data_IF_852559106582
#
_entry.id   IF_852559106582
#
_cell.length_a   1.000
_cell.length_b   1.000
_cell.length_c   1.000
_cell.angle_alpha   90.00
_cell.angle_beta   90.00
_cell.angle_gamma   90.00
#
_symmetry.space_group_name_H-M   'P 1'
#
loop_
_entity.id
_entity.type
_entity.pdbx_description
1 polymer ?
#
# COMPACT_ATOMS: atom_id res chain seq x y z
N UNK A 1 -1.53 27.80 9.18
CA UNK A 1 -0.41 27.87 9.67
C UNK A 1 1.24 27.87 9.07
N UNK A 2 2.18 27.98 9.57
CA UNK A 2 3.70 27.82 8.27
C UNK A 2 4.40 27.73 9.60
N UNK A 3 5.31 27.11 9.25
CA UNK A 3 6.84 26.70 9.82
C UNK A 3 8.02 27.19 9.15
N UNK A 4 9.30 27.41 9.41
CA UNK A 4 10.15 27.84 8.96
C UNK A 4 11.39 27.58 9.85
N UNK A 5 12.62 27.45 8.91
CA UNK A 5 14.11 27.34 9.95
C UNK A 5 15.07 28.43 9.75
N UNK A 6 15.77 29.43 10.58
CA UNK A 6 16.40 30.01 9.69
C UNK A 6 17.90 29.46 9.70
N UNK A 7 18.63 29.52 8.41
CA UNK A 7 19.71 28.74 7.77
C UNK A 7 20.75 29.41 8.53
N UNK A 8 20.98 30.25 9.96
CA UNK A 8 22.25 30.40 10.97
C UNK A 8 22.26 29.36 11.91
N UNK A 9 23.44 28.35 11.57
CA UNK A 9 23.91 27.61 12.84
C UNK A 9 23.43 27.90 13.95
N UNK A 10 23.27 29.13 14.74
CA UNK A 10 23.18 29.20 15.88
C UNK A 10 21.40 29.39 16.15
N UNK A 11 20.23 28.81 14.92
CA UNK A 11 19.13 28.24 15.01
C UNK A 11 18.40 26.91 14.56
N UNK A 12 20.04 26.39 14.58
CA UNK A 12 19.65 24.59 14.28
C UNK A 12 18.82 23.63 15.29
N UNK A 13 17.77 23.23 14.79
CA UNK A 13 16.96 22.51 15.69
C UNK A 13 15.75 23.46 16.07
N UNK A 14 15.67 24.72 15.46
CA UNK A 14 14.56 25.32 16.01
C UNK A 14 13.82 25.71 14.40
N UNK A 15 12.26 25.53 14.91
CA UNK A 15 11.09 26.23 14.00
C UNK A 15 10.70 27.21 14.36
N UNK A 16 10.08 28.06 14.20
CA UNK A 16 9.39 29.48 14.07
C UNK A 16 8.37 28.96 13.67
N UNK A 17 6.93 28.51 14.49
CA UNK A 17 6.00 28.18 14.19
C UNK A 17 4.88 29.71 14.17
N UNK A 18 4.70 29.68 12.87
CA UNK A 18 3.40 30.96 12.72
C UNK A 18 2.49 30.95 12.10
N UNK A 19 1.53 32.20 12.32
CA UNK A 19 0.06 32.42 11.77
C UNK A 19 -0.20 33.22 10.43
N UNK A 20 -0.78 32.80 9.25
CA UNK A 20 -0.74 34.21 8.10
C UNK A 20 -1.93 34.01 7.51
N UNK A 21 -2.59 35.20 7.21
CA UNK A 21 -3.62 35.30 6.10
C UNK A 21 -3.50 35.71 5.10
N UNK A 22 -2.23 36.09 4.65
CA UNK A 22 -1.60 36.42 3.20
C UNK A 22 -0.51 35.08 2.94
N UNK A 23 -0.52 35.36 1.41
CA UNK A 23 0.79 34.24 1.22
C UNK A 23 2.51 33.94 2.29
N UNK A 24 2.30 32.92 2.23
CA UNK A 24 3.43 32.49 3.43
C UNK A 24 4.48 32.76 2.86
N UNK A 25 5.50 33.15 1.48
CA UNK A 25 6.50 33.41 0.98
C UNK A 25 6.64 34.98 1.55
N UNK A 26 5.64 35.66 1.16
CA UNK A 26 5.48 37.15 1.61
C UNK A 26 5.59 37.29 2.72
N UNK A 27 4.55 36.36 3.79
CA UNK A 27 5.07 36.77 4.82
C UNK A 27 5.92 36.79 5.50
N UNK A 28 6.84 35.70 5.18
CA UNK A 28 8.37 35.18 6.06
C UNK A 28 9.25 36.04 5.55
N UNK A 29 8.96 36.21 3.70
CA UNK A 29 9.73 37.56 3.65
C UNK A 29 9.89 38.99 4.07
N UNK A 30 8.89 39.28 4.66
CA UNK A 30 8.60 40.32 5.46
C UNK A 30 9.29 40.35 6.72
N UNK A 31 9.22 39.06 7.76
CA UNK A 31 10.39 38.82 8.50
C UNK A 31 12.15 38.75 8.48
N UNK A 32 11.95 39.05 7.12
CA UNK A 32 13.76 39.12 7.45
C UNK A 32 14.07 40.24 5.77
N UNK A 33 13.50 41.54 6.11
CA UNK A 33 13.28 42.62 5.02
C UNK A 33 15.18 43.14 4.56
N UNK A 34 16.31 41.90 5.10
CA UNK A 34 17.52 42.26 4.59
C UNK A 34 17.97 41.60 3.56
N UNK A 35 18.59 41.49 2.40
CA UNK A 35 18.91 40.39 1.47
C UNK A 35 19.98 40.23 2.17
N UNK A 36 20.72 38.87 1.71
CA UNK A 36 22.32 38.89 1.83
C UNK A 36 22.95 39.30 0.41
N UNK A 37 24.27 39.45 0.59
CA UNK A 37 24.95 40.15 -0.99
C UNK A 37 24.78 38.98 -2.15
N UNK A 38 24.56 38.13 -1.81
CA UNK A 38 24.79 36.60 -2.37
C UNK A 38 23.17 36.18 -3.65
N UNK A 39 22.05 36.85 -2.44
CA UNK A 39 20.82 37.30 -2.77
C UNK A 39 20.00 35.81 -2.11
N UNK A 40 21.01 35.17 -1.34
CA UNK A 40 19.79 34.34 -0.79
C UNK A 40 19.71 34.53 0.58
N UNK A 41 18.52 34.01 0.71
CA UNK A 41 17.38 34.32 1.73
C UNK A 41 18.30 33.32 3.16
N UNK A 42 18.02 34.40 4.44
CA UNK A 42 18.45 33.66 5.82
C UNK A 42 17.52 32.45 6.38
N UNK A 43 16.72 32.01 5.55
CA UNK A 43 15.32 30.80 6.27
C UNK A 43 15.09 29.67 4.89
N UNK A 44 14.29 29.08 5.34
CA UNK A 44 13.81 27.73 4.51
C UNK A 44 12.44 27.65 5.46
N UNK A 45 11.17 27.78 4.32
CA UNK A 45 10.12 27.45 5.36
C UNK A 45 9.67 25.69 4.80
N UNK A 46 9.45 25.10 5.78
CA UNK A 46 9.62 23.57 5.86
C UNK A 46 7.97 23.31 6.23
N UNK A 47 6.49 24.00 6.38
CA UNK A 47 5.65 23.79 6.35
C UNK A 47 4.89 24.99 5.39
N UNK A 48 3.64 24.84 5.34
CA UNK A 48 2.46 25.09 4.96
C UNK A 48 1.27 24.61 4.86
N UNK A 49 0.80 24.90 5.70
CA UNK A 49 -0.95 23.97 5.96
C UNK A 49 -2.26 25.22 6.37
N UNK A 50 -3.26 24.64 5.88
CA UNK A 50 -4.60 25.13 6.03
C UNK A 50 -4.54 25.54 7.63
N UNK A 51 -5.02 26.48 8.08
CA UNK A 51 -5.57 26.64 9.74
C UNK A 51 -7.28 26.94 9.48
N UNK A 52 -7.83 25.88 8.85
CA UNK A 52 -9.51 25.68 9.32
C UNK A 52 -9.40 24.16 9.76
N UNK A 53 -10.99 24.14 10.24
CA UNK A 53 -11.64 22.90 10.73
C UNK A 53 -12.20 22.26 9.71
N UNK A 54 -12.81 21.53 9.77
CA UNK A 54 -13.23 20.56 8.70
C UNK A 54 -15.28 21.09 8.83
N UNK A 55 -15.64 21.78 9.53
CA UNK A 55 -16.64 22.60 10.02
C UNK A 55 -16.63 23.95 9.02
N UNK A 56 -15.21 24.34 8.74
CA UNK A 56 -14.87 25.42 8.20
C UNK A 56 -14.59 26.91 8.82
N UNK A 57 -14.72 26.71 10.03
CA UNK A 57 -14.04 27.67 11.33
C UNK A 57 -12.93 27.49 11.15
N UNK A 58 -12.09 28.37 11.14
CA UNK A 58 -10.40 28.65 11.78
C UNK A 58 -10.03 28.63 13.30
N UNK A 59 -8.32 28.40 13.01
CA UNK A 59 -7.86 28.47 14.15
C UNK A 59 -6.69 29.37 14.40
N UNK A 60 -5.81 29.49 15.02
CA UNK A 60 -4.80 30.42 14.84
C UNK A 60 -3.58 29.52 15.41
N UNK A 61 -1.94 29.79 15.18
CA UNK A 61 -0.77 29.61 16.01
C UNK A 61 -0.57 29.32 17.26
N UNK A 62 -1.64 30.30 17.91
CA UNK A 62 -1.60 29.86 19.54
C UNK A 62 -2.40 28.55 19.66
N UNK A 63 -3.44 28.26 19.39
CA UNK A 63 -3.92 26.87 19.39
C UNK A 63 -2.47 25.38 19.33
N UNK A 64 -2.02 26.16 17.98
CA UNK A 64 -0.57 24.73 17.72
C UNK A 64 0.24 24.84 18.93
N UNK A 65 0.82 26.20 19.20
CA UNK A 65 1.66 26.90 20.37
C UNK A 65 1.29 25.80 21.73
N UNK A 66 0.08 25.97 22.48
CA UNK A 66 -0.56 25.42 23.47
C UNK A 66 -0.48 23.82 23.32
N UNK A 67 -0.42 23.36 22.28
CA UNK A 67 -0.70 21.70 21.96
C UNK A 67 0.84 21.23 22.36
N UNK A 68 1.92 21.81 21.48
CA UNK A 68 3.31 21.62 21.83
C UNK A 68 3.67 21.96 22.63
N UNK A 69 3.65 23.21 23.42
CA UNK A 69 4.01 23.21 25.02
C UNK A 69 2.94 21.95 25.58
N UNK A 70 2.12 21.05 25.50
CA UNK A 70 1.25 20.35 26.20
C UNK A 70 2.05 19.01 25.90
N UNK A 71 2.51 18.90 24.54
CA UNK A 71 3.21 17.91 24.33
C UNK A 71 4.92 17.74 24.53
N UNK A 72 5.30 19.02 25.99
CA UNK A 72 6.60 18.97 26.40
C UNK A 72 7.75 19.75 25.38
N UNK A 73 7.37 20.49 24.34
CA UNK A 73 8.31 20.65 23.12
C UNK A 73 8.40 22.25 23.94
N UNK A 74 9.75 22.15 23.65
CA UNK A 74 10.82 23.55 24.45
C UNK A 74 10.12 24.35 23.49
N UNK A 75 9.39 25.97 24.46
CA UNK A 75 9.39 27.26 23.75
C UNK A 75 10.42 27.69 24.07
N UNK A 76 11.45 28.22 22.99
CA UNK A 76 12.87 29.01 23.23
C UNK A 76 12.29 30.07 23.58
N UNK A 77 11.36 31.27 22.79
CA UNK A 77 10.94 32.27 22.69
C UNK A 77 10.36 32.87 21.84
N UNK A 78 9.05 33.66 21.90
CA UNK A 78 8.22 34.07 20.74
C UNK A 78 7.54 33.16 20.23
N UNK A 79 7.46 32.86 18.94
CA UNK A 79 6.81 31.42 17.89
C UNK A 79 8.11 30.80 17.77
N UNK A 80 9.26 30.38 18.66
CA UNK A 80 10.66 29.56 18.47
C UNK A 80 10.42 28.56 19.04
N UNK A 81 9.58 27.36 18.49
CA UNK A 81 10.27 25.73 18.90
C UNK A 81 11.19 24.91 18.92
N UNK A 82 12.19 24.10 19.87
CA UNK A 82 12.96 23.46 19.22
C UNK A 82 12.47 21.93 19.27
N UNK A 83 11.58 21.58 17.85
CA UNK A 83 11.04 20.62 17.48
C UNK A 83 11.28 20.67 16.13
N UNK A 84 10.92 19.07 15.60
CA UNK A 84 11.01 18.89 14.09
C UNK A 84 9.89 19.24 13.62
N UNK A 85 9.77 19.31 12.03
CA UNK A 85 8.38 19.17 11.35
C UNK A 85 7.51 18.89 11.98
N UNK A 86 7.64 16.97 11.94
CA UNK A 86 6.88 16.20 12.04
C UNK A 86 6.41 16.44 13.30
N UNK A 87 6.87 16.69 14.49
CA UNK A 87 6.09 17.71 15.62
C UNK A 87 5.21 18.68 15.42
N UNK A 88 5.03 19.70 14.75
CA UNK A 88 4.37 20.56 14.64
C UNK A 88 3.20 20.04 13.65
N UNK A 89 3.71 19.49 12.42
CA UNK A 89 2.23 18.20 11.96
C UNK A 89 1.96 17.73 13.03
N UNK A 90 2.08 16.90 13.76
CA UNK A 90 1.24 16.64 14.61
C UNK A 90 0.57 16.95 15.65
N UNK A 91 1.16 17.77 16.10
CA UNK A 91 0.01 19.30 16.68
C UNK A 91 -1.08 19.92 15.90
N UNK A 92 -0.38 19.55 15.10
CA UNK A 92 -1.46 20.25 14.10
C UNK A 92 -2.98 19.38 13.41
N UNK A 93 -2.48 18.33 13.32
CA UNK A 93 -3.21 17.37 13.19
C UNK A 93 -4.24 17.24 14.02
N UNK A 94 -3.33 17.28 15.81
CA UNK A 94 -4.53 17.46 16.91
C UNK A 94 -5.54 18.27 17.00
N UNK A 95 -4.95 19.94 16.18
CA UNK A 95 -5.82 20.77 16.56
C UNK A 95 -7.08 20.67 15.83
N UNK A 96 -6.53 19.98 14.54
CA UNK A 96 -7.79 20.24 13.29
C UNK A 96 -8.74 19.24 13.82
N UNK A 97 -8.49 18.10 14.80
CA UNK A 97 -9.35 16.86 14.91
C UNK A 97 -9.63 17.10 16.44
N UNK A 98 -9.45 17.98 16.55
CA UNK A 98 -10.02 18.28 18.21
C UNK A 98 -9.64 17.18 19.19
N UNK A 99 -8.39 16.42 19.07
CA UNK A 99 -7.66 15.28 19.94
C UNK A 99 -6.90 15.68 20.36
N UNK A 100 -6.21 14.71 21.42
CA UNK A 100 -5.14 15.19 22.09
C UNK A 100 -3.59 14.32 20.82
N UNK A 101 -4.60 13.29 19.99
CA UNK A 101 -3.32 12.86 19.62
C UNK A 101 -2.31 12.43 20.07
N UNK A 102 -2.16 11.58 21.02
CA UNK A 102 -0.33 11.01 21.93
C UNK A 102 0.67 10.05 21.03
N UNK A 103 -0.22 9.33 19.94
CA UNK A 103 0.93 9.40 19.58
C UNK A 103 1.76 9.74 18.09
N UNK A 104 1.10 11.19 18.14
CA UNK A 104 1.62 11.98 17.35
C UNK A 104 1.66 11.73 15.45
N UNK A 105 0.62 11.08 15.33
CA UNK A 105 0.00 10.58 13.73
C UNK A 105 0.07 11.99 13.30
N UNK A 106 0.05 11.97 12.14
CA UNK A 106 0.46 12.98 10.89
C UNK A 106 -0.45 12.72 10.14
N UNK A 107 -1.45 11.84 9.81
CA UNK A 107 -1.91 11.32 8.52
C UNK A 107 -3.80 11.71 8.96
N UNK A 108 -4.32 12.96 8.21
CA UNK A 108 -5.82 12.79 8.47
C UNK A 108 -6.94 12.99 7.18
N UNK A 109 -6.37 12.34 5.95
CA UNK A 109 -6.80 12.19 4.85
C UNK A 109 -7.99 11.37 5.09
N UNK A 110 -9.20 11.31 4.27
CA UNK A 110 -10.76 10.81 4.36
C UNK A 110 -10.75 9.82 3.48
N UNK A 111 -11.59 9.00 3.06
CA UNK A 111 -11.55 8.20 2.29
C UNK A 111 -11.87 8.58 1.04
N UNK A 112 -11.73 8.32 -0.13
CA UNK A 112 -12.10 8.60 -1.37
C UNK A 112 -13.66 8.07 -1.70
N UNK A 113 -14.48 8.57 -2.52
CA UNK A 113 -15.73 7.70 -2.64
C UNK A 113 -15.69 6.64 -2.88
N UNK A 114 -14.67 5.79 -3.85
CA UNK A 114 -14.90 4.50 -3.81
C UNK A 114 -14.15 3.78 -2.97
N UNK A 115 -13.47 4.30 -2.21
CA UNK A 115 -13.06 3.23 -1.02
C UNK A 115 -14.05 3.29 0.23
N UNK A 116 -14.98 4.04 -0.01
CA UNK A 116 -16.34 4.30 0.79
C UNK A 116 -17.20 3.37 0.87
N UNK A 117 -17.37 3.10 -0.47
CA UNK A 117 -18.29 2.14 -1.62
C UNK A 117 -17.70 0.80 -1.05
N UNK A 118 -16.57 0.39 -1.34
CA UNK A 118 -16.02 -0.88 -1.41
C UNK A 118 -16.41 -1.44 0.41
N UNK A 119 -15.81 -0.16 1.13
CA UNK A 119 -15.92 -0.77 2.70
C UNK A 119 -17.40 -0.64 3.31
N UNK A 120 -18.24 0.00 2.24
CA UNK A 120 -19.94 -0.33 2.80
C UNK A 120 -20.56 -1.32 2.13
N UNK A 121 -20.62 -1.79 0.46
CA UNK A 121 -20.51 -3.10 0.49
C UNK A 121 -19.94 -4.35 0.92
N UNK A 122 -18.72 -3.96 1.35
CA UNK A 122 -18.32 -5.14 2.47
C UNK A 122 -18.71 -5.39 3.50
N UNK A 123 -19.23 -4.15 3.81
CA UNK A 123 -19.93 -4.49 5.40
C UNK A 123 -21.48 -4.91 5.38
N UNK A 124 -22.06 -4.45 4.09
CA UNK A 124 -23.20 -5.09 4.27
C UNK A 124 -23.31 -6.54 3.76
N UNK A 125 -22.56 -7.01 2.95
CA UNK A 125 -22.03 -8.04 2.67
C UNK A 125 -22.07 -8.96 3.78
N UNK A 126 -21.15 -8.52 4.86
CA UNK A 126 -20.92 -9.55 5.88
C UNK A 126 -21.63 -9.43 6.90
N UNK A 127 -22.45 -8.39 7.16
CA UNK A 127 -23.97 -8.13 8.21
C UNK A 127 -24.95 -9.35 7.27
N UNK A 128 -25.54 -9.29 6.02
CA UNK A 128 -26.42 -10.17 6.07
C UNK A 128 -25.99 -11.58 6.11
N UNK A 129 -24.46 -11.75 5.42
CA UNK A 129 -24.12 -13.58 5.45
C UNK A 129 -24.41 -14.12 6.83
N UNK A 130 -24.09 -13.07 7.92
CA UNK A 130 -24.24 -13.18 9.33
C UNK A 130 -25.82 -13.67 9.73
N UNK A 131 -26.67 -12.89 9.20
CA UNK A 131 -27.91 -12.78 9.75
C UNK A 131 -28.37 -14.05 9.28
N UNK A 132 -28.31 -14.43 7.68
CA UNK A 132 -28.37 -15.98 7.12
C UNK A 132 -28.14 -17.13 7.88
N UNK A 133 -27.56 -17.30 8.48
CA UNK A 133 -26.69 -17.86 9.15
C UNK A 133 -25.76 -18.75 8.50
N UNK A 134 -24.96 -18.36 7.56
CA UNK A 134 -24.01 -19.41 6.47
C UNK A 134 -23.08 -20.19 7.15
N UNK A 135 -23.18 -21.30 7.18
CA UNK A 135 -22.27 -22.45 7.72
C UNK A 135 -20.73 -22.18 7.12
N UNK A 136 -20.71 -21.11 5.88
CA UNK A 136 -19.08 -21.07 5.69
C UNK A 136 -18.72 -19.43 6.01
N UNK A 137 -17.28 -19.33 6.30
CA UNK A 137 -16.97 -17.96 6.69
C UNK A 137 -17.04 -17.11 5.09
N UNK A 138 -18.13 -15.99 5.34
CA UNK A 138 -18.23 -14.80 4.97
C UNK A 138 -16.64 -14.11 4.17
N UNK A 139 -16.75 -14.34 2.89
CA UNK A 139 -15.21 -13.56 2.07
C UNK A 139 -15.76 -12.37 1.30
N UNK A 140 -14.78 -11.33 1.08
CA UNK A 140 -15.22 -10.75 0.06
C UNK A 140 -13.90 -10.29 -0.89
N UNK A 141 -13.75 -9.90 -2.32
CA UNK A 141 -13.35 -9.48 -2.75
C UNK A 141 -13.12 -7.97 -3.53
N UNK A 142 -11.96 -7.42 -3.62
CA UNK A 142 -11.64 -6.26 -3.88
C UNK A 142 -10.62 -6.40 -5.00
N UNK A 143 -11.00 -6.44 -5.96
CA UNK A 143 -10.46 -6.41 -7.66
C UNK A 143 -10.28 -4.88 -7.21
N UNK A 144 -9.13 -3.67 -7.02
CA UNK A 144 -9.37 -2.52 -7.13
C UNK A 144 -7.78 -2.23 -7.87
N UNK A 145 -7.45 -1.78 -8.79
CA UNK A 145 -6.20 -1.48 -9.35
C UNK A 145 -5.07 -0.71 -8.11
N UNK A 146 -3.87 -0.96 -8.69
CA UNK A 146 -2.80 -0.22 -8.05
C UNK A 146 -3.31 1.45 -7.53
N UNK A 147 -2.99 1.41 -6.29
CA UNK A 147 -3.12 3.37 -5.71
C UNK A 147 -4.62 3.57 -5.39
N UNK A 148 -5.34 2.23 -5.56
CA UNK A 148 -6.75 2.66 -5.27
C UNK A 148 -6.69 2.57 -3.38
N UNK A 149 -5.34 2.52 -2.85
CA UNK A 149 -5.55 2.50 -1.13
C UNK A 149 -5.89 1.68 -0.57
N UNK A 150 -6.08 0.53 -0.89
CA UNK A 150 -6.37 -0.77 -0.79
C UNK A 150 -6.37 -0.99 0.92
N UNK A 151 -5.09 -0.78 1.43
CA UNK A 151 -4.20 -0.53 2.56
C UNK A 151 -5.59 -0.50 3.80
N UNK A 152 -5.33 1.54 3.72
CA UNK A 152 -6.39 2.39 4.40
C UNK A 152 -7.54 2.00 3.91
N UNK A 153 -8.24 1.53 3.20
CA UNK A 153 -9.66 1.34 3.14
C UNK A 153 -9.57 -0.20 3.79
N UNK A 154 -8.94 -0.95 4.02
CA UNK A 154 -9.38 -2.03 4.94
C UNK A 154 -9.04 -1.69 6.36
N UNK A 155 -8.12 -1.16 6.55
CA UNK A 155 -8.60 -0.63 8.09
C UNK A 155 -9.61 0.13 8.52
N UNK A 156 -10.25 1.05 7.32
CA UNK A 156 -11.23 1.86 8.02
C UNK A 156 -12.43 0.57 7.89
N UNK A 157 -12.23 -0.39 6.89
CA UNK A 157 -13.64 -1.50 7.33
C UNK A 157 -13.24 -1.96 8.25
N UNK A 158 -12.21 -2.55 8.82
CA UNK A 158 -12.15 -3.10 10.25
C UNK A 158 -12.79 -1.87 11.74
N UNK A 159 -11.84 -0.97 10.68
CA UNK A 159 -12.61 -0.07 12.35
C UNK A 159 -13.98 0.05 12.61
N UNK A 160 -14.32 0.55 11.02
CA UNK A 160 -16.13 0.97 11.31
C UNK A 160 -16.80 -0.66 11.83
N UNK A 161 -16.38 -1.77 11.05
CA UNK A 161 -16.91 -2.83 11.92
C UNK A 161 -16.87 -3.58 13.48
N UNK A 162 -15.80 -2.44 14.23
CA UNK A 162 -15.26 -2.93 15.76
C UNK A 162 -14.11 -3.96 15.29
N UNK A 163 -13.62 -4.40 14.55
CA UNK A 163 -12.71 -5.48 14.79
C UNK A 163 -11.40 -4.99 15.28
N UNK A 164 -11.16 -6.27 16.45
CA UNK A 164 -9.99 -6.06 17.22
C UNK A 164 -8.82 -6.92 17.17
N UNK A 165 -9.43 -7.86 15.95
CA UNK A 165 -7.84 -9.26 15.72
C UNK A 165 -7.88 -9.06 14.27
N UNK A 166 -7.04 -8.18 13.49
CA UNK A 166 -6.49 -8.77 12.07
C UNK A 166 -5.58 -9.32 11.33
N UNK A 167 -5.26 -9.94 10.82
CA UNK A 167 -4.12 -10.78 10.07
C UNK A 167 -4.21 -10.58 8.72
N UNK A 168 -3.09 -9.87 8.64
CA UNK A 168 -2.50 -9.79 7.11
C UNK A 168 -1.53 -10.96 6.77
N UNK A 169 -1.70 -11.37 5.39
CA UNK A 169 -1.12 -12.22 4.86
C UNK A 169 -0.63 -12.21 3.63
N UNK A 170 0.53 -12.37 3.24
CA UNK A 170 0.56 -11.70 1.73
C UNK A 170 2.13 -12.89 1.11
N UNK A 171 2.49 -12.94 0.20
CA UNK A 171 3.49 -13.52 -0.35
C UNK A 171 4.21 -12.74 -0.80
N UNK A 172 4.41 -11.11 -0.65
CA UNK A 172 5.43 -10.06 -0.84
C UNK A 172 5.66 -9.23 0.43
N UNK A 173 6.37 -9.84 1.10
CA UNK A 173 7.22 -9.10 2.50
C UNK A 173 7.25 -7.55 2.28
N UNK A 174 7.84 -7.46 1.21
CA UNK A 174 8.06 -5.94 0.42
C UNK A 174 6.86 -4.73 1.05
N UNK A 175 5.65 -5.25 1.01
CA UNK A 175 4.31 -4.40 1.14
C UNK A 175 4.24 -4.17 2.72
N UNK A 176 5.19 -4.77 3.35
CA UNK A 176 5.08 -4.46 4.48
C UNK A 176 5.15 -3.13 5.83
N UNK A 177 6.24 -2.43 4.90
CA UNK A 177 6.41 -0.73 5.50
C UNK A 177 4.98 -0.28 5.07
N UNK A 178 4.15 -0.03 3.99
CA UNK A 178 3.20 0.46 3.37
C UNK A 178 1.98 0.04 4.43
N UNK A 179 1.69 -0.77 5.23
CA UNK A 179 0.84 -1.44 5.54
C UNK A 179 1.01 -0.56 7.13
N UNK A 180 2.45 -1.01 7.71
CA UNK A 180 2.37 -0.21 8.52
C UNK A 180 2.58 1.32 9.08
N UNK A 181 2.79 2.29 8.14
CA UNK A 181 2.84 3.29 7.34
C UNK A 181 1.03 3.88 7.82
N UNK A 182 0.62 3.09 7.00
CA UNK A 182 -0.97 3.58 6.44
C UNK A 182 -1.69 3.26 8.57
N UNK A 183 -1.03 2.60 9.27
CA UNK A 183 -1.65 2.15 10.30
C UNK A 183 -0.99 3.35 11.64
N UNK A 184 0.12 3.16 11.42
CA UNK A 184 0.84 4.04 12.81
C UNK A 184 0.83 5.89 12.32
N UNK A 185 0.12 6.05 10.87
CA UNK A 185 0.35 7.48 10.72
C UNK A 185 -0.69 8.20 11.26
N UNK A 186 -1.90 7.43 10.56
CA UNK A 186 -3.32 8.33 10.17
C UNK A 186 -3.66 8.04 11.50
N UNK A 187 -4.56 9.54 12.05
CA UNK A 187 -5.07 9.82 13.39
C UNK A 187 -6.19 8.78 13.86
N UNK A 188 -7.52 7.86 12.44
CA UNK A 188 -8.04 7.32 12.57
C UNK A 188 -7.78 6.07 13.50
N UNK A 189 -6.41 5.64 13.18
CA UNK A 189 -5.91 4.70 13.64
C UNK A 189 -5.04 4.54 15.40
N UNK A 190 -5.46 5.63 16.26
CA UNK A 190 -4.32 5.90 16.96
C UNK A 190 -4.90 5.04 17.92
N UNK A 191 -3.92 4.71 18.86
CA UNK A 191 -4.10 3.29 19.93
C UNK A 191 -4.37 1.88 19.09
N UNK A 192 -4.57 1.65 17.82
CA UNK A 192 -4.05 0.38 17.33
C UNK A 192 -2.31 0.10 17.61
N UNK A 193 -1.98 -1.78 17.27
CA UNK A 193 -0.84 -1.94 17.44
C UNK A 193 -0.57 -2.79 16.28
N UNK A 194 0.75 -2.68 15.66
CA UNK A 194 0.60 -3.07 14.46
C UNK A 194 2.36 -4.24 14.75
N UNK A 195 2.04 -5.50 14.58
CA UNK A 195 2.54 -6.37 14.98
C UNK A 195 3.36 -7.59 14.14
N UNK A 196 4.48 -7.19 13.44
CA UNK A 196 5.26 -8.02 12.02
C UNK A 196 6.84 -8.48 12.50
N UNK A 197 7.48 -9.35 11.57
CA UNK A 197 8.79 -9.81 11.37
C UNK A 197 9.62 -7.67 11.41
N UNK A 198 10.69 -7.64 12.87
CA UNK A 198 11.63 -7.03 12.62
C UNK A 198 13.18 -7.08 12.15
N UNK A 199 13.39 -7.09 10.80
CA UNK A 199 14.46 -7.17 10.36
C UNK A 199 15.32 -6.92 10.63
N UNK A 200 15.55 -5.48 11.60
CA UNK A 200 16.08 -5.20 12.95
C UNK A 200 16.90 -5.91 14.42
N UNK A 201 15.55 -6.60 14.52
CA UNK A 201 15.48 -7.45 15.94
C UNK A 201 14.86 -8.53 15.19
N UNK A 202 15.54 -9.67 15.23
CA UNK A 202 15.19 -10.99 14.76
C UNK A 202 15.08 -11.65 16.04
N UNK A 203 15.80 -11.45 17.35
CA UNK A 203 15.07 -12.15 18.03
C UNK A 203 13.55 -11.58 19.27
N UNK A 204 12.93 -10.60 18.45
CA UNK A 204 11.97 -10.32 19.01
C UNK A 204 10.42 -11.25 18.19
N UNK A 205 10.34 -12.16 18.24
CA UNK A 205 9.37 -13.19 17.43
C UNK A 205 7.91 -12.18 17.20
N UNK A 206 7.03 -12.25 15.92
CA UNK A 206 6.13 -11.49 15.81
C UNK A 206 5.13 -12.37 17.17
N UNK A 207 5.20 -14.10 17.75
CA UNK A 207 5.15 -14.69 18.84
C UNK A 207 4.74 -13.54 20.17
N UNK A 208 6.33 -13.21 20.43
CA UNK A 208 6.52 -12.36 21.56
C UNK A 208 5.97 -10.89 21.79
N UNK A 209 5.84 -10.18 20.65
CA UNK A 209 5.49 -8.98 20.04
C UNK A 209 3.78 -9.39 20.78
N UNK A 210 2.60 -10.52 19.92
CA UNK A 210 1.92 -10.98 19.94
C UNK A 210 1.34 -10.88 21.39
N UNK A 211 2.20 -11.60 22.14
CA UNK A 211 2.25 -11.89 23.46
C UNK A 211 1.87 -10.55 24.69
N UNK A 212 2.64 -9.55 24.65
CA UNK A 212 2.85 -8.43 25.26
C UNK A 212 2.29 -7.52 24.79
N UNK A 213 1.28 -7.32 23.66
CA UNK A 213 0.36 -6.34 23.20
C UNK A 213 -0.65 -6.75 23.80
N UNK A 214 -1.67 -5.02 24.04
CA UNK A 214 -2.86 -5.22 24.76
C UNK A 214 -3.97 -5.60 24.10
N UNK A 215 -4.57 -6.69 24.57
CA UNK A 215 -5.67 -7.05 24.18
C UNK A 215 -6.45 -6.86 24.15
N UNK A 216 -6.71 -5.34 24.76
CA UNK A 216 -8.21 -4.34 24.89
C UNK A 216 -8.07 -3.52 23.91
N UNK A 217 -6.82 -3.20 23.18
CA UNK A 217 -6.61 -2.99 21.83
C UNK A 217 -6.51 -3.34 20.82
N UNK A 218 -7.14 -2.50 19.52
CA UNK A 218 -7.04 -3.35 18.29
C UNK A 218 -5.70 -3.70 17.59
N UNK A 219 -5.15 -5.23 17.34
CA UNK A 219 -3.89 -5.73 16.93
C UNK A 219 -4.16 -6.01 15.57
N UNK A 220 -2.98 -5.28 14.85
CA UNK A 220 -2.84 -5.68 13.26
C UNK A 220 -1.96 -6.84 13.12
N UNK A 221 -1.78 -8.25 12.89
CA UNK A 221 -0.68 -9.02 12.55
C UNK A 221 -0.08 -8.79 11.11
N UNK A 222 0.74 -9.47 10.89
CA UNK A 222 1.34 -9.32 9.33
C UNK A 222 2.47 -9.86 9.34
N UNK A 223 2.45 -10.72 8.30
CA UNK A 223 3.71 -11.80 7.73
C UNK A 223 3.24 -12.27 6.72
N UNK A 224 4.26 -12.89 6.42
CA UNK A 224 3.86 -13.81 5.12
C UNK A 224 3.47 -14.86 5.29
N UNK A 225 2.97 -15.93 4.05
CA UNK A 225 2.46 -17.21 4.36
C UNK A 225 3.55 -17.97 5.34
N UNK A 226 4.84 -17.75 4.31
CA UNK A 226 5.98 -18.55 4.80
C UNK A 226 5.85 -18.96 6.47
N UNK A 227 5.86 -17.23 7.04
CA UNK A 227 6.49 -16.93 8.39
C UNK A 227 5.12 -17.55 9.16
N UNK A 228 3.58 -17.56 8.80
CA UNK A 228 2.43 -18.11 9.55
C UNK A 228 2.02 -19.52 9.27
N UNK A 229 2.38 -20.36 8.02
CA UNK A 229 1.71 -21.11 7.47
C UNK A 229 2.69 -22.55 7.29
N UNK A 230 3.95 -22.34 7.63
CA UNK A 230 5.30 -23.32 7.62
C UNK A 230 5.05 -24.33 8.39
N UNK A 231 5.57 -25.15 7.85
CA UNK A 231 5.34 -26.90 8.49
C UNK A 231 6.57 -27.01 9.27
N UNK A 232 6.64 -27.64 10.58
CA UNK A 232 7.36 -28.61 10.98
C UNK A 232 8.13 -29.56 10.49
N UNK A 233 9.31 -29.67 9.40
CA UNK A 233 9.90 -31.31 8.82
C UNK A 233 9.90 -32.17 9.55
N UNK A 234 9.89 -32.11 10.64
CA UNK A 234 10.46 -33.56 11.17
C UNK A 234 9.06 -34.23 12.09
N UNK A 235 8.21 -33.35 11.97
CA UNK A 235 6.87 -33.85 12.54
C UNK A 235 5.26 -33.53 11.70
N UNK A 236 5.36 -33.08 10.26
CA UNK A 236 4.20 -33.03 9.47
C UNK A 236 3.68 -31.97 10.21
N UNK A 237 3.57 -31.11 11.63
CA UNK A 237 2.44 -30.27 11.89
C UNK A 237 3.13 -28.78 12.03
N UNK A 238 2.01 -27.43 12.03
CA UNK A 238 2.46 -26.80 12.21
C UNK A 238 3.50 -26.69 13.33
N UNK A 239 4.40 -25.48 12.69
CA UNK A 239 5.51 -25.20 14.11
C UNK A 239 5.05 -24.70 15.18
N UNK A 240 5.68 -25.40 16.00
CA UNK A 240 4.97 -24.90 17.61
C UNK A 240 5.05 -23.04 17.45
N UNK A 241 6.11 -22.24 16.84
CA UNK A 241 5.87 -21.30 16.94
C UNK A 241 5.14 -20.09 16.52
N UNK A 242 3.95 -21.11 15.53
CA UNK A 242 2.95 -20.50 14.77
C UNK A 242 1.44 -21.33 15.35
N UNK A 243 1.37 -22.08 16.23
CA UNK A 243 0.47 -22.34 16.93
C UNK A 243 -0.58 -21.27 17.65
N UNK A 244 0.06 -20.41 17.74
CA UNK A 244 -0.87 -18.91 18.64
C UNK A 244 -1.34 -18.13 16.86
N UNK A 245 -1.11 -18.19 15.93
CA UNK A 245 -1.93 -17.92 14.79
C UNK A 245 -2.75 -18.85 14.26
N UNK A 246 -2.96 -20.13 14.62
CA UNK A 246 -3.78 -21.21 14.34
C UNK A 246 -5.42 -20.90 15.52
N UNK A 247 -4.64 -20.76 16.94
CA UNK A 247 -5.33 -20.89 18.10
C UNK A 247 -6.25 -19.28 18.17
N UNK A 248 -5.90 -18.64 17.86
CA UNK A 248 -6.70 -17.08 17.78
C UNK A 248 -7.90 -17.00 16.85
N UNK A 249 -8.94 -16.55 17.73
CA UNK A 249 -10.02 -16.37 16.37
C UNK A 249 -9.62 -14.62 16.14
N UNK A 250 -9.68 -14.78 15.02
CA UNK A 250 -9.66 -13.32 14.17
C UNK A 250 -10.63 -12.44 13.57
N UNK A 251 -10.84 -11.42 13.99
CA UNK A 251 -12.10 -11.24 13.10
C UNK A 251 -12.16 -11.06 12.14
N UNK A 252 -11.05 -10.52 11.33
CA UNK A 252 -10.86 -10.38 9.79
C UNK A 252 -9.28 -11.16 9.26
N UNK A 253 -9.29 -11.44 8.77
CA UNK A 253 -8.05 -12.08 7.94
C UNK A 253 -8.37 -11.57 6.48
N UNK A 254 -6.78 -10.88 5.75
CA UNK A 254 -6.91 -9.91 4.72
C UNK A 254 -5.77 -11.31 3.68
N UNK A 255 -5.95 -11.23 2.85
CA UNK A 255 -4.62 -11.79 1.57
C UNK A 255 -4.74 -10.73 0.87
N UNK A 256 -2.97 -10.19 0.95
CA UNK A 256 -2.90 -8.90 -0.14
C UNK A 256 -2.24 -9.72 -0.84
N UNK A 257 -2.75 -8.94 -2.25
CA UNK A 257 -1.65 -9.54 -3.22
C UNK A 257 -2.47 -10.75 -3.84
N UNK A 258 -3.64 -11.14 -3.75
CA UNK A 258 -4.44 -12.05 -4.13
C UNK A 258 -4.44 -12.36 -5.65
N UNK A 259 -3.39 -13.62 -5.87
CA UNK A 259 -3.58 -13.64 -7.25
C UNK A 259 -4.04 -15.59 -7.28
N UNK A 260 -5.07 -15.57 -7.79
CA UNK A 260 -5.89 -17.07 -7.56
C UNK A 260 -4.42 -18.38 -7.93
N UNK A 261 -3.83 -18.49 -9.28
CA UNK A 261 -3.46 -19.25 -9.45
C UNK A 261 -1.84 -19.38 -9.19
N UNK A 262 -1.23 -18.78 -8.56
CA UNK A 262 0.33 -18.14 -8.12
C UNK A 262 0.07 -18.67 -6.24
N UNK A 263 -1.22 -18.23 -5.84
CA UNK A 263 -1.54 -18.49 -4.58
C UNK A 263 -1.63 -19.92 -4.31
N UNK A 264 -2.61 -20.38 -4.86
CA UNK A 264 -2.98 -22.21 -5.06
C UNK A 264 -2.01 -22.90 -5.04
N UNK A 265 -0.80 -22.71 -6.21
CA UNK A 265 0.55 -23.04 -6.70
C UNK A 265 1.48 -23.04 -5.18
N UNK A 266 1.65 -21.71 -4.71
CA UNK A 266 2.45 -21.42 -3.94
C UNK A 266 2.15 -22.00 -2.52
N UNK A 267 0.96 -22.00 -2.07
CA UNK A 267 0.02 -22.99 -0.89
C UNK A 267 0.73 -24.32 -0.89
N UNK A 268 0.74 -25.13 -2.09
CA UNK A 268 0.78 -25.92 -2.97
C UNK A 268 2.77 -26.65 -2.45
N UNK A 269 3.38 -25.91 -3.18
CA UNK A 269 4.73 -26.12 -2.63
C UNK A 269 5.55 -25.50 -1.29
N UNK A 270 4.42 -25.05 -0.57
CA UNK A 270 4.95 -24.91 0.79
C UNK A 270 4.46 -26.47 1.73
N UNK A 271 3.03 -27.05 1.16
CA UNK A 271 3.02 -28.25 1.56
C UNK A 271 3.44 -29.50 1.11
N UNK A 272 3.92 -29.48 -0.35
CA UNK A 272 4.51 -30.44 -0.61
C UNK A 272 5.97 -30.45 -0.50
N UNK A 273 6.63 -29.26 -0.22
CA UNK A 273 8.19 -29.43 -0.09
C UNK A 273 8.59 -30.42 1.38
N UNK A 274 7.25 -31.07 1.49
CA UNK A 274 7.80 -32.50 2.66
C UNK A 274 6.80 -33.80 2.49
N UNK A 275 6.43 -33.97 0.80
CA UNK A 275 6.11 -35.15 0.37
C UNK A 275 6.56 -35.88 -0.72
N UNK A 276 6.90 -37.12 -0.21
CA UNK A 276 7.57 -37.91 -1.13
C UNK A 276 5.94 -39.11 -1.36
N UNK A 277 4.91 -38.80 -0.42
CA UNK A 277 3.94 -39.82 0.23
C UNK A 277 2.67 -39.51 -0.11
N UNK A 278 2.63 -38.09 -0.55
CA UNK A 278 1.06 -38.00 -0.57
C UNK A 278 0.25 -37.38 -2.32
N UNK A 279 0.78 -38.07 -3.19
CA UNK A 279 0.23 -37.90 -4.29
C UNK A 279 -0.91 -38.73 -4.77
N UNK A 280 -1.48 -39.82 -3.93
CA UNK A 280 -2.98 -40.12 -4.24
C UNK A 280 -4.08 -39.31 -4.02
N UNK A 281 -4.21 -39.00 -2.89
CA UNK A 281 -5.44 -37.99 -2.56
C UNK A 281 -5.77 -36.14 -3.12
N UNK A 282 -4.27 -35.35 -3.26
CA UNK A 282 -4.18 -34.34 -4.23
C UNK A 282 -4.94 -34.63 -5.64
N UNK A 283 -4.75 -35.58 -6.49
CA UNK A 283 -4.84 -35.70 -7.76
C UNK A 283 -6.16 -35.94 -8.10
N UNK A 284 -7.31 -36.15 -6.93
CA UNK A 284 -8.61 -36.57 -6.64
C UNK A 284 -9.40 -34.92 -6.88
N UNK A 285 -8.43 -33.99 -6.26
CA UNK A 285 -9.10 -32.80 -5.75
C UNK A 285 -8.90 -31.46 -7.53
N UNK A 286 -8.05 -32.16 -7.98
CA UNK A 286 -7.68 -31.50 -9.72
C UNK A 286 -8.70 -31.32 -10.10
N UNK A 287 -9.68 -32.18 -10.14
CA UNK A 287 -11.02 -32.37 -11.04
C UNK A 287 -12.25 -31.39 -10.58
N UNK A 288 -12.09 -29.82 -10.49
CA UNK A 288 -13.44 -29.24 -10.66
C UNK A 288 -14.26 -28.85 -9.77
N UNK A 289 -12.99 -28.68 -8.04
CA UNK A 289 -13.54 -28.56 -7.02
C UNK A 289 -12.71 -27.16 -6.47
N UNK A 290 -13.62 -26.12 -6.26
CA UNK A 290 -13.74 -25.02 -5.78
C UNK A 290 -12.47 -25.52 -4.67
N UNK A 291 -11.80 -24.58 -4.41
CA UNK A 291 -10.51 -24.23 -2.97
C UNK A 291 -11.87 -24.16 -2.12
N UNK A 292 -11.28 -24.73 -1.36
CA UNK A 292 -12.15 -24.58 -0.16
C UNK A 292 -11.02 -24.05 0.93
N UNK A 293 -11.87 -22.90 1.56
CA UNK A 293 -10.91 -22.16 2.98
C UNK A 293 -10.62 -23.02 4.17
N UNK A 294 -10.92 -24.28 4.41
CA UNK A 294 -10.66 -25.21 4.82
C UNK A 294 -9.80 -25.86 5.35
N UNK A 295 -8.50 -25.39 4.22
CA UNK A 295 -7.11 -25.94 4.30
C UNK A 295 -6.40 -25.07 4.80
N UNK A 296 -6.99 -23.73 5.11
CA UNK A 296 -6.26 -22.98 5.97
C UNK A 296 -6.67 -22.99 7.42
N UNK A 297 -5.71 -23.76 8.06
CA UNK A 297 -6.24 -23.91 10.22
C UNK A 297 -6.16 -22.17 10.61
N UNK A 298 -6.76 -21.52 10.07
CA UNK A 298 -6.63 -20.20 10.98
C UNK A 298 -8.53 -20.08 11.08
N UNK A 299 -8.69 -19.53 11.92
CA UNK A 299 -9.93 -19.61 12.89
C UNK A 299 -10.55 -18.46 12.93
N UNK A 300 -11.05 -17.40 11.85
CA UNK A 300 -11.70 -15.67 11.89
C UNK A 300 -13.03 -16.38 11.27
N UNK A 301 -13.95 -14.87 11.36
CA UNK A 301 -15.07 -14.53 11.55
C UNK A 301 -15.03 -13.95 10.35
N UNK A 302 -14.64 -13.31 9.38
CA UNK A 302 -14.41 -13.16 8.35
C UNK A 302 -12.92 -13.05 7.02
N UNK A 303 -13.17 -13.25 5.96
CA UNK A 303 -12.08 -13.36 5.14
C UNK A 303 -12.29 -11.96 4.27
N UNK A 304 -11.11 -10.87 3.85
CA UNK A 304 -11.08 -9.89 2.43
C UNK A 304 -9.73 -10.61 2.00
N UNK A 305 -10.12 -10.42 0.36
CA UNK A 305 -8.75 -10.81 -0.68
C UNK A 305 -8.94 -9.27 -1.33
N UNK A 306 -7.33 -9.20 -1.78
CA UNK A 306 -7.04 -7.72 -2.46
C UNK A 306 -6.44 -8.12 -3.55
N UNK A 307 -6.69 -7.89 -4.67
CA UNK A 307 -6.36 -7.84 -5.82
C UNK A 307 -6.06 -7.12 -6.74
N UNK A 308 -5.22 -6.65 -7.59
CA UNK A 308 -5.08 -5.80 -9.02
C UNK A 308 -5.60 -6.63 -10.23
N UNK A 309 -5.46 -8.31 -10.23
CA UNK A 309 -5.34 -8.62 -11.39
C UNK A 309 -6.23 -9.89 -11.13
N UNK A 310 -7.55 -9.81 -10.26
CA UNK A 310 -7.86 -10.87 -10.31
C UNK A 310 -8.83 -11.92 -11.54
N UNK A 311 -8.42 -11.91 -12.80
CA UNK A 311 -8.95 -12.30 -13.98
C UNK A 311 -9.11 -14.10 -13.85
N UNK A 312 -8.28 -14.99 -13.16
CA UNK A 312 -8.86 -16.11 -12.90
C UNK A 312 -9.63 -16.40 -12.17
N UNK A 313 -9.86 -15.74 -10.53
CA UNK A 313 -10.81 -16.35 -9.53
C UNK A 313 -12.17 -15.55 -9.64
N UNK A 314 -12.13 -14.88 -10.97
CA UNK A 314 -14.18 -14.30 -11.61
C UNK A 314 -13.74 -15.83 -12.17
N UNK A 315 -12.79 -16.18 -13.05
CA UNK A 315 -13.47 -17.46 -14.10
C UNK A 315 -13.47 -18.77 -13.45
N UNK A 316 -13.11 -18.94 -12.55
CA UNK A 316 -13.50 -19.92 -11.50
C UNK A 316 -14.52 -19.93 -10.82
N UNK A 317 -15.58 -18.99 -10.31
CA UNK A 317 -16.50 -19.73 -9.89
C UNK A 317 -16.69 -19.38 -8.42
N UNK A 318 -15.24 -18.74 -7.64
CA UNK A 318 -14.64 -18.89 -6.54
C UNK A 318 -15.49 -17.79 -5.64
N UNK A 319 -15.64 -16.62 -6.68
CA UNK A 319 -16.34 -15.61 -6.12
C UNK A 319 -17.42 -15.40 -6.54
N UNK A 320 -18.89 -15.34 -6.02
CA UNK A 320 -19.94 -14.71 -6.50
C UNK A 320 -20.03 -13.30 -6.99
N UNK A 321 -21.00 -12.73 -7.69
CA UNK A 321 -20.57 -10.89 -8.13
C UNK A 321 -21.10 -10.22 -6.64
N UNK A 322 -21.87 -10.83 -6.19
CA UNK A 322 -22.35 -9.79 -4.60
C UNK A 322 -21.01 -9.93 -3.92
N UNK A 323 -20.29 -10.65 -3.84
CA UNK A 323 -18.98 -10.66 -3.24
C UNK A 323 -17.84 -9.81 -3.45
N UNK A 324 -17.53 -9.04 -5.02
CA UNK A 324 -16.72 -8.50 -5.65
C UNK A 324 -17.00 -7.36 -5.53
N UNK A 325 -16.10 -6.38 -5.48
CA UNK A 325 -16.22 -4.91 -5.69
C UNK A 325 -14.61 -4.80 -6.59
N UNK A 326 -15.30 -3.77 -8.22
CA UNK A 326 -14.36 -3.76 -9.08
C UNK A 326 -14.10 -2.37 -8.89
N UNK A 327 -12.96 -1.83 -9.25
CA UNK A 327 -12.42 -0.77 -9.31
C UNK A 327 -11.28 -0.50 -10.11
N UNK A 328 -11.37 -0.07 -11.98
CA UNK A 328 -10.54 -0.63 -12.97
C UNK A 328 -10.18 1.71 -12.84
N UNK A 329 -8.99 1.14 -13.85
CA UNK A 329 -8.89 2.11 -14.31
C UNK A 329 -9.39 3.48 -14.56
N UNK A 330 -10.12 2.96 -15.76
CA UNK A 330 -11.05 3.42 -16.32
C UNK A 330 -12.28 3.85 -15.56
N UNK A 331 -12.59 3.31 -14.58
CA UNK A 331 -13.63 3.63 -13.08
C UNK A 331 -12.85 5.39 -12.63
N UNK A 332 -11.42 5.47 -12.02
CA UNK A 332 -10.76 6.28 -12.10
C UNK A 332 -11.11 7.65 -12.51
N UNK A 333 -10.58 6.91 -14.08
CA UNK A 333 -9.98 7.76 -15.13
C UNK A 333 -11.47 8.86 -14.78
N UNK A 334 -12.41 7.86 -15.05
CA UNK A 334 -14.31 8.94 -15.16
C UNK A 334 -14.42 9.54 -14.15
N UNK A 335 -13.88 8.89 -12.97
CA UNK A 335 -14.15 9.93 -11.51
C UNK A 335 -13.35 11.13 -11.48
N UNK A 336 -12.02 10.86 -11.69
CA UNK A 336 -11.23 12.06 -11.75
C UNK A 336 -11.49 13.46 -13.00
N UNK A 337 -11.83 12.64 -14.22
CA UNK A 337 -12.91 13.93 -15.20
C UNK A 337 -14.07 14.61 -14.61
N UNK A 338 -15.12 13.59 -13.89
CA UNK A 338 -16.60 13.91 -13.35
C UNK A 338 -16.27 14.74 -12.30
N UNK A 339 -14.84 14.76 -11.58
CA UNK A 339 -15.07 15.66 -10.21
C UNK A 339 -15.62 17.28 -10.70
N UNK A 340 -16.19 18.05 -9.29
CA UNK A 340 -16.63 19.41 -9.71
C UNK A 340 -16.26 19.33 -8.42
N UNK A 341 -15.27 20.43 -8.13
CA UNK A 341 -14.36 20.79 -6.75
C UNK A 341 -13.70 21.49 -7.13
N UNK A 342 -12.70 22.21 -6.45
CA UNK A 342 -11.13 22.79 -6.11
C UNK A 342 -10.51 21.51 -5.74
N UNK A 343 -10.83 20.54 -4.89
CA UNK A 343 -9.99 20.04 -3.91
C UNK A 343 -10.23 18.16 -4.55
N UNK A 344 -10.16 17.90 -5.61
CA UNK A 344 -10.08 16.41 -6.41
C UNK A 344 -8.90 15.97 -6.02
N UNK A 345 -9.85 14.56 -5.30
CA UNK A 345 -8.70 13.48 -4.36
C UNK A 345 -7.97 12.72 -5.74
N UNK A 346 -8.43 13.01 -6.79
CA UNK A 346 -7.56 12.06 -7.83
C UNK A 346 -6.33 12.68 -8.68
N UNK A 347 -6.35 14.52 -8.18
CA UNK A 347 -5.25 15.00 -8.91
C UNK A 347 -4.22 14.66 -8.77
N UNK A 348 -3.71 13.87 -8.11
CA UNK A 348 -2.50 13.13 -7.57
C UNK A 348 -2.06 12.06 -8.51
N UNK A 349 -3.16 11.24 -8.72
CA UNK A 349 -3.20 9.97 -9.52
C UNK A 349 -2.53 10.50 -10.61
N UNK A 350 -1.74 9.49 -11.23
CA UNK A 350 -0.82 9.50 -12.35
C UNK A 350 -1.73 8.89 -13.28
N UNK A 351 -1.90 9.79 -14.43
CA UNK A 351 -2.30 9.15 -16.14
C UNK A 351 -1.89 8.15 -16.31
N UNK A 352 -2.25 6.68 -16.77
CA UNK A 352 -1.54 5.95 -17.26
C UNK A 352 -1.89 6.13 -18.74
N UNK A 353 -0.71 6.33 -19.77
CA UNK A 353 -0.37 5.82 -21.35
C UNK A 353 -0.36 4.18 -21.50
N UNK A 354 -1.29 3.98 -22.10
CA UNK A 354 -1.35 2.57 -22.74
C UNK A 354 -0.61 3.12 -23.88
N UNK A 355 0.57 2.55 -24.49
CA UNK A 355 1.09 2.28 -25.82
C UNK A 355 1.12 0.63 -25.80
N UNK A 356 0.16 0.76 -27.52
CA UNK A 356 0.40 -0.96 -27.44
C UNK A 356 0.95 -0.75 -29.12
N UNK A 357 1.92 -1.72 -29.06
CA UNK A 357 2.83 -2.03 -30.26
C UNK A 357 2.85 -3.05 -30.85
N UNK A 358 3.09 -3.45 -32.36
CA UNK A 358 2.77 -4.87 -32.97
C UNK A 358 4.14 -5.48 -32.78
N UNK A 359 4.04 -6.35 -31.65
CA UNK A 359 4.95 -7.52 -31.86
C UNK A 359 6.02 -7.93 -32.58
N UNK A 360 7.24 -7.92 -33.54
CA UNK A 360 7.41 -8.27 -34.84
C UNK A 360 7.13 -9.89 -34.47
N UNK A 361 7.07 -10.30 -35.57
CA UNK A 361 6.69 -11.72 -35.78
C UNK A 361 7.82 -13.02 -35.23
N UNK A 362 9.37 -12.32 -35.34
CA UNK A 362 10.08 -13.02 -34.62
C UNK A 362 10.53 -13.26 -33.28
N UNK A 363 9.74 -12.23 -33.01
CA UNK A 363 9.92 -12.26 -30.88
C UNK A 363 8.65 -13.01 -31.08
N UNK A 364 7.60 -12.77 -31.73
CA UNK A 364 6.37 -13.61 -31.11
C UNK A 364 6.33 -15.42 -31.42
N UNK A 365 7.41 -15.65 -32.45
CA UNK A 365 7.80 -16.75 -32.78
C UNK A 365 8.75 -17.87 -31.70
N UNK A 366 9.23 -16.92 -30.81
CA UNK A 366 10.39 -17.38 -30.32
C UNK A 366 9.45 -17.24 -28.46
N UNK A 367 8.76 -16.57 -28.20
CA UNK A 367 7.39 -16.54 -27.56
C UNK A 367 6.73 -17.58 -26.99
N UNK A 368 6.13 -18.01 -28.36
CA UNK A 368 5.06 -18.98 -28.53
C UNK A 368 5.82 -20.42 -28.04
N UNK A 369 7.17 -20.94 -28.16
CA UNK A 369 7.79 -21.90 -27.71
C UNK A 369 7.17 -22.47 -26.33
N UNK A 370 6.32 -22.03 -25.76
CA UNK A 370 6.22 -22.08 -24.33
C UNK A 370 5.29 -23.61 -24.30
N UNK A 371 4.60 -23.77 -23.31
CA UNK A 371 3.42 -24.76 -23.10
C UNK A 371 2.10 -24.29 -23.52
N UNK A 372 2.23 -23.15 -23.54
CA UNK A 372 1.05 -22.81 -24.06
C UNK A 372 1.34 -21.76 -25.51
N UNK A 373 0.06 -21.71 -26.41
CA UNK A 373 0.42 -20.80 -27.50
C UNK A 373 0.18 -19.42 -27.19
N UNK A 374 0.67 -19.22 -26.32
CA UNK A 374 0.50 -17.64 -25.92
C UNK A 374 2.11 -17.01 -25.53
N UNK A 375 2.29 -15.68 -25.59
CA UNK A 375 3.62 -15.05 -25.29
C UNK A 375 3.90 -15.43 -23.95
N UNK A 376 4.63 -16.18 -23.81
CA UNK A 376 5.28 -16.35 -22.67
C UNK A 376 6.74 -15.52 -22.31
N UNK A 377 6.79 -14.98 -21.28
CA UNK A 377 8.34 -13.44 -21.04
C UNK A 377 8.52 -14.66 -20.46
N UNK A 378 8.59 -15.89 -19.79
CA UNK A 378 9.45 -16.49 -19.17
C UNK A 378 10.38 -17.50 -20.53
N UNK A 379 9.65 -17.64 -21.30
CA UNK A 379 10.56 -18.28 -22.59
C UNK A 379 11.43 -16.82 -23.14
N UNK A 380 10.95 -16.23 -23.49
CA UNK A 380 11.91 -14.71 -24.06
C UNK A 380 12.71 -14.17 -23.13
N UNK A 381 12.64 -13.84 -21.55
CA UNK A 381 13.92 -13.77 -20.84
C UNK A 381 14.50 -14.99 -20.07
N UNK A 382 14.00 -15.91 -20.82
CA UNK A 382 15.01 -17.42 -20.55
C UNK A 382 16.54 -16.95 -20.14
N UNK A 383 17.08 -17.51 -19.45
CA UNK A 383 19.03 -17.04 -18.94
C UNK A 383 19.23 -18.38 -18.85
N UNK A 384 20.72 -18.92 -19.42
CA UNK A 384 21.67 -19.75 -19.11
C UNK A 384 23.14 -18.93 -18.24
N UNK A 385 23.65 -20.10 -17.70
CA UNK A 385 24.64 -19.46 -17.20
C UNK A 385 24.56 -19.37 -15.69
N UNK A 386 25.73 -18.74 -14.80
CA UNK A 386 25.50 -18.77 -13.46
C UNK A 386 26.69 -17.04 -12.67
N UNK A 387 26.01 -16.25 -12.53
CA UNK A 387 26.87 -15.35 -11.91
C UNK A 387 27.76 -14.52 -13.29
N UNK A 388 28.80 -14.13 -13.05
CA UNK A 388 29.56 -13.37 -14.40
C UNK A 388 29.40 -14.15 -15.52
N UNK A 389 28.58 -15.30 -16.07
CA UNK A 389 28.82 -15.87 -17.27
C UNK A 389 27.17 -16.45 -17.52
N UNK A 390 26.22 -15.59 -16.70
CA UNK A 390 25.12 -15.29 -17.24
C UNK A 390 24.32 -14.15 -17.99
N UNK A 391 24.11 -15.21 -18.88
CA UNK A 391 23.22 -14.22 -20.03
C UNK A 391 22.05 -14.67 -20.85
N UNK A 392 21.38 -13.80 -21.28
CA UNK A 392 19.54 -14.67 -22.25
C UNK A 392 19.86 -15.13 -23.27
N UNK A 393 19.16 -16.61 -23.35
CA UNK A 393 19.39 -17.43 -24.49
C UNK A 393 18.82 -16.52 -25.68
N UNK A 394 17.95 -15.57 -25.70
CA UNK A 394 17.57 -14.84 -26.93
C UNK A 394 18.36 -12.89 -26.78
N UNK A 395 19.45 -13.31 -26.63
CA UNK A 395 20.22 -12.09 -26.30
C UNK A 395 19.97 -10.68 -26.82
N UNK A 396 19.99 -11.25 -28.47
CA UNK A 396 19.45 -9.67 -29.77
C UNK A 396 18.42 -9.57 -29.50
N UNK A 397 17.23 -10.26 -29.04
CA UNK A 397 15.89 -10.09 -29.35
C UNK A 397 15.32 -9.70 -28.05
N UNK A 398 15.98 -9.34 -26.71
CA UNK A 398 15.76 -9.04 -25.80
C UNK A 398 16.39 -7.65 -25.58
N UNK A 399 17.56 -7.60 -26.53
CA UNK A 399 18.70 -6.16 -26.54
C UNK A 399 17.21 -5.51 -27.54
N UNK A 400 16.67 -5.87 -28.79
CA UNK A 400 15.87 -5.06 -29.27
C UNK A 400 14.75 -4.76 -29.36
N UNK A 401 13.95 -6.09 -27.97
CA UNK A 401 12.65 -4.98 -27.28
C UNK A 401 13.06 -4.16 -26.54
N UNK A 402 14.08 -4.01 -25.69
CA UNK A 402 14.75 -2.98 -24.74
C UNK A 402 15.13 -1.63 -25.78
N UNK A 403 15.63 -1.79 -26.41
CA UNK A 403 15.77 -0.51 -27.53
C UNK A 403 14.24 -0.24 -27.96
N UNK A 404 13.20 -0.83 -28.86
CA UNK A 404 11.84 -0.49 -29.06
C UNK A 404 11.53 0.39 -27.48
N UNK A 405 11.30 0.07 -26.16
CA UNK A 405 10.91 0.56 -24.99
C UNK A 405 11.77 1.92 -24.59
N UNK A 406 13.28 1.78 -24.95
CA UNK A 406 13.75 3.10 -24.96
C UNK A 406 13.42 4.17 -26.01
N UNK A 407 12.70 4.05 -26.95
CA UNK A 407 11.85 5.13 -27.45
C UNK A 407 13.11 5.33 -28.54
N UNK A 408 13.85 4.37 -29.24
CA UNK A 408 15.27 4.56 -30.59
C UNK A 408 14.32 4.12 -31.37
N UNK A 409 13.08 3.68 -31.55
CA UNK A 409 11.89 3.43 -32.81
C UNK A 409 10.50 4.10 -32.23
N UNK A 410 10.97 5.06 -31.61
CA UNK A 410 9.09 5.99 -31.31
C UNK A 410 9.42 7.23 -31.79
N UNK A 411 10.58 7.53 -32.70
CA UNK A 411 10.43 8.87 -33.23
C UNK A 411 9.49 8.79 -34.28
N UNK A 412 9.48 7.60 -35.16
CA UNK A 412 8.99 7.55 -36.45
C UNK A 412 7.71 7.26 -36.01
N UNK A 413 7.18 6.70 -35.15
CA UNK A 413 5.80 6.31 -34.73
C UNK A 413 4.79 7.18 -34.31
N UNK A 414 5.33 7.84 -33.58
CA UNK A 414 4.27 9.35 -32.63
C UNK A 414 4.28 10.01 -33.60
N UNK A 415 4.85 10.09 -34.52
CA UNK A 415 4.57 11.61 -35.56
C UNK A 415 3.39 10.95 -36.71
N UNK A 416 3.80 9.37 -36.96
CA UNK A 416 2.35 8.92 -37.45
C UNK A 416 1.15 8.91 -37.14
N UNK A 417 0.66 8.85 -35.28
CA UNK A 417 -0.09 8.34 -34.90
C UNK A 417 -0.70 9.88 -34.50
N UNK A 418 -0.24 11.01 -35.15
CA UNK A 418 -1.04 12.84 -34.89
C UNK A 418 -1.47 12.31 -33.08
N UNK A 419 -0.79 11.81 -32.42
CA UNK A 419 -0.92 12.69 -31.14
C UNK A 419 -0.30 14.10 -30.57
N UNK A 420 -1.56 14.88 -30.63
CA UNK A 420 -1.03 16.58 -30.65
C UNK A 420 0.09 16.77 -29.62
N UNK A 421 0.49 18.67 -30.16
CA UNK A 421 1.81 18.73 -30.25
C UNK A 421 2.68 18.54 -28.80
N UNK A 422 2.71 17.97 -27.79
CA UNK A 422 3.31 17.25 -26.75
C UNK A 422 3.61 16.27 -26.94
N UNK A 423 4.99 16.44 -26.47
CA UNK A 423 5.77 15.05 -26.59
C UNK A 423 5.45 14.88 -25.09
N UNK A 424 4.81 13.20 -24.86
CA UNK A 424 4.95 13.34 -23.33
C UNK A 424 6.18 12.73 -22.99
N UNK A 425 6.60 13.37 -21.73
CA UNK A 425 7.40 13.25 -21.06
C UNK A 425 8.03 11.20 -21.13
N UNK A 426 9.23 11.32 -21.46
CA UNK A 426 9.81 9.57 -21.40
C UNK A 426 9.44 9.39 -20.44
N UNK A 427 8.50 7.79 -20.17
CA UNK A 427 8.27 7.75 -18.97
C UNK A 427 9.06 6.66 -17.85
N UNK A 428 10.53 6.47 -18.91
CA UNK A 428 11.33 5.55 -17.96
C UNK A 428 12.51 5.74 -18.31
N UNK A 429 13.81 6.34 -16.87
CA UNK A 429 14.66 6.68 -16.89
C UNK A 429 15.49 4.96 -16.88
N UNK A 430 16.48 4.67 -17.43
CA UNK A 430 17.28 3.53 -17.22
C UNK A 430 17.09 2.90 -16.18
N UNK A 431 17.27 3.43 -14.80
CA UNK A 431 16.86 2.86 -13.02
C UNK A 431 15.31 2.22 -12.79
N UNK A 432 14.09 2.48 -13.52
CA UNK A 432 13.26 1.92 -13.36
C UNK A 432 13.00 0.67 -14.29
N UNK A 433 13.10 0.64 -15.21
CA UNK A 433 13.02 -0.86 -15.59
C UNK A 433 13.99 -1.90 -15.38
N UNK A 434 15.30 -1.44 -14.90
CA UNK A 434 15.60 -2.79 -13.66
C UNK A 434 14.89 -2.87 -12.24
N UNK A 435 14.37 -2.46 -11.79
CA UNK A 435 13.46 -2.60 -10.93
C UNK A 435 12.02 -3.08 -11.23
N UNK A 436 11.35 -2.88 -12.42
CA UNK A 436 10.30 -3.94 -12.85
C UNK A 436 10.54 -5.29 -13.49
N UNK A 437 12.30 -5.70 -13.91
CA UNK A 437 12.41 -7.10 -13.98
C UNK A 437 12.94 -8.01 -12.73
N UNK A 438 13.54 -7.25 -11.82
CA UNK A 438 13.17 -7.31 -10.40
C UNK A 438 12.20 -7.51 -9.65
#
# INVERSE_FOLDING_TARGET
IYAYEDTNPQYRGLLKVGYTTVDVDRRVAQQYPTKRPDGSVPYRIVLRESAMYPDGSSFDDHDVHRLLERKGVQRVGGEWFRCTVQEVLAALVAVRSRTDNVENRTQTFSMRPEQAEAVDRTMAYYRSAYEEGSNRTPKFLWNAKMRFGKTFASYELAKKMGFKRVLILTFKPAVQTAWREDLMTHVDFEGWQFISRDANNLQDTINDQYQRADKNRPIVCFGSFQDFLGVNKDTGGIKANNEWVHTTNWDLVIFDEYHFGAWKENARKLFEQDEDDFDEDLSRYDRGNAYDETWLPITTTYYLYLSGTPFRALNTGEFIEEQIYNWTYSDEQRAKKAWVGEDNPYAALPRMVMLTYKIPDSIQQIAKQGEFDEFDLNVFFSAEGKGKDAHFVYEDYVQKWLDLIRGSYLETTVDELKLGAEKPPMPFSDTRLLNVLN
#
